data_IF_799697695741
#
_entry.id   IF_799697695741
#
_cell.length_a   1.000
_cell.length_b   1.000
_cell.length_c   1.000
_cell.angle_alpha   90.00
_cell.angle_beta   90.00
_cell.angle_gamma   90.00
#
_symmetry.space_group_name_H-M   'P 1'
#
loop_
_entity.id
_entity.type
_entity.pdbx_description
1 polymer ?
#
# COMPACT_ATOMS: atom_id res chain seq x y z
N UNK A 1 -1.89 9.49 -12.29
CA UNK A 1 -0.93 10.85 -12.56
C UNK A 1 0.82 10.92 -13.15
N UNK A 2 0.39 11.80 -14.60
CA UNK A 2 1.90 11.84 -14.91
C UNK A 2 2.57 13.04 -14.44
N UNK A 3 3.66 13.02 -14.06
CA UNK A 3 4.63 13.99 -12.89
C UNK A 3 5.24 15.12 -13.39
N UNK A 4 4.67 15.80 -13.28
CA UNK A 4 5.29 17.02 -13.85
C UNK A 4 6.87 17.68 -13.87
N UNK A 5 7.52 17.50 -14.93
CA UNK A 5 8.70 17.50 -14.91
C UNK A 5 9.43 18.98 -15.25
N UNK A 6 8.23 19.52 -15.64
CA UNK A 6 8.70 21.06 -15.88
C UNK A 6 9.71 21.69 -14.73
N UNK A 7 10.17 22.70 -15.10
CA UNK A 7 10.69 23.82 -13.96
C UNK A 7 12.10 23.05 -12.96
N UNK A 8 12.61 21.88 -13.30
CA UNK A 8 13.50 21.21 -12.25
C UNK A 8 14.87 21.74 -12.78
N UNK A 9 15.32 22.14 -11.32
CA UNK A 9 16.63 22.80 -10.93
C UNK A 9 17.79 21.78 -10.43
N UNK A 10 18.89 22.12 -10.77
CA UNK A 10 19.92 21.12 -9.80
C UNK A 10 20.33 22.32 -9.07
N UNK A 11 19.85 21.80 -7.71
CA UNK A 11 20.54 22.21 -6.20
C UNK A 11 21.53 20.89 -5.72
N UNK A 12 22.64 22.09 -5.76
CA UNK A 12 24.43 21.00 -4.98
C UNK A 12 24.11 20.60 -3.48
N UNK A 13 23.50 21.54 -2.94
CA UNK A 13 22.86 21.62 -2.03
C UNK A 13 22.05 20.42 -0.77
N UNK A 14 21.02 20.28 -2.43
CA UNK A 14 20.30 19.37 -2.08
C UNK A 14 21.05 17.84 -1.54
N UNK A 15 19.96 17.43 -0.15
CA UNK A 15 20.52 16.20 0.18
C UNK A 15 19.14 15.37 0.40
N UNK A 16 19.42 13.85 0.55
CA UNK A 16 18.23 13.17 1.20
C UNK A 16 19.14 12.19 1.92
N UNK A 17 18.20 11.77 2.91
CA UNK A 17 18.80 10.35 4.07
C UNK A 17 17.72 9.61 4.08
N UNK A 18 18.06 8.67 4.10
CA UNK A 18 17.37 7.44 4.50
C UNK A 18 16.73 7.21 6.36
N UNK A 19 15.46 7.27 6.45
CA UNK A 19 15.08 7.41 7.74
C UNK A 19 14.58 5.58 8.21
N UNK A 20 13.91 5.74 7.78
CA UNK A 20 13.77 3.57 7.75
C UNK A 20 13.35 2.77 6.35
N UNK A 21 14.25 1.87 6.72
CA UNK A 21 13.60 0.73 5.70
C UNK A 21 12.85 -0.79 6.01
N UNK A 22 11.57 -0.82 6.01
CA UNK A 22 11.03 -1.97 5.95
C UNK A 22 10.84 -2.61 4.89
N UNK A 23 10.59 -3.49 4.94
CA UNK A 23 10.16 -4.84 3.55
C UNK A 23 9.37 -4.08 2.72
N UNK A 24 8.16 -3.38 3.45
CA UNK A 24 7.16 -2.77 3.08
C UNK A 24 6.79 -1.24 2.88
N UNK A 25 7.61 -0.33 3.30
CA UNK A 25 7.69 1.19 3.96
C UNK A 25 9.02 1.24 3.94
N UNK A 26 9.69 2.55 3.22
CA UNK A 26 10.45 3.27 3.13
C UNK A 26 10.45 4.67 3.33
N UNK A 27 11.42 5.08 4.31
CA UNK A 27 11.09 6.87 4.62
C UNK A 27 12.52 7.08 4.41
N UNK A 28 12.36 8.20 3.76
CA UNK A 28 13.37 9.23 3.53
C UNK A 28 13.10 10.80 4.19
N UNK A 29 13.83 11.62 4.47
CA UNK A 29 13.84 12.88 4.62
C UNK A 29 14.72 13.81 3.59
N UNK A 30 13.77 14.24 2.71
CA UNK A 30 14.69 15.42 1.53
C UNK A 30 15.03 16.64 1.64
N UNK A 31 16.05 17.22 1.31
CA UNK A 31 16.17 19.09 1.83
C UNK A 31 16.61 19.30 0.69
N UNK A 32 15.71 20.39 0.10
CA UNK A 32 16.26 20.79 -1.63
C UNK A 32 15.98 22.42 -1.46
N UNK A 33 16.58 23.34 -2.10
CA UNK A 33 16.26 24.66 -2.36
C UNK A 33 15.51 24.70 -3.29
N UNK A 34 15.31 23.63 -4.50
CA UNK A 34 15.01 24.03 -5.91
C UNK A 34 14.23 22.66 -5.78
N UNK A 35 13.09 22.70 -6.62
CA UNK A 35 12.45 21.74 -7.54
C UNK A 35 13.27 20.67 -8.21
N UNK A 36 13.23 19.47 -8.00
CA UNK A 36 14.47 18.51 -8.48
C UNK A 36 13.70 17.26 -8.57
N UNK A 37 14.69 16.54 -9.53
CA UNK A 37 13.95 14.86 -9.77
C UNK A 37 15.24 14.47 -8.51
N UNK A 38 14.37 13.84 -7.72
CA UNK A 38 15.45 12.76 -6.67
C UNK A 38 15.18 11.19 -7.30
N UNK A 39 16.14 10.69 -7.53
CA UNK A 39 16.19 9.23 -8.47
C UNK A 39 16.86 8.26 -7.27
N UNK A 40 15.74 7.31 -6.87
CA UNK A 40 16.03 6.30 -5.54
C UNK A 40 17.00 4.83 -6.25
N UNK A 41 17.97 4.52 -5.43
CA UNK A 41 18.49 3.35 -6.31
C UNK A 41 17.50 1.68 -6.38
N UNK A 42 16.28 1.94 -6.18
CA UNK A 42 15.17 1.13 -6.55
C UNK A 42 14.66 0.51 -7.27
N UNK A 43 14.61 -0.95 -7.47
CA UNK A 43 13.40 -0.69 -8.92
C UNK A 43 12.00 -0.38 -8.74
N UNK A 44 11.83 0.24 -10.26
CA UNK A 44 10.41 1.00 -10.28
C UNK A 44 9.62 -0.51 -10.58
N UNK A 45 8.81 -0.64 -9.62
CA UNK A 45 7.84 -1.46 -9.65
C UNK A 45 6.36 -0.79 -9.89
N UNK A 46 5.63 -0.89 -11.06
CA UNK A 46 4.13 -0.15 -11.21
C UNK A 46 3.06 -0.51 -10.09
N UNK A 47 3.17 -1.59 -9.97
CA UNK A 47 1.36 -2.30 -9.43
C UNK A 47 1.95 -2.29 -7.92
N UNK A 48 3.06 -2.47 -7.68
CA UNK A 48 2.94 -2.39 -6.06
C UNK A 48 3.61 -1.01 -4.98
N UNK A 49 4.32 0.09 -5.52
CA UNK A 49 4.91 0.67 -4.66
C UNK A 49 4.04 2.36 -4.86
N UNK A 50 3.65 2.84 -3.65
CA UNK A 50 3.05 3.91 -3.99
C UNK A 50 4.08 4.85 -3.25
N UNK A 51 4.03 6.15 -3.64
CA UNK A 51 5.13 6.86 -3.01
C UNK A 51 3.97 8.00 -2.55
N UNK A 52 4.59 8.91 -1.61
CA UNK A 52 3.87 9.84 -0.99
C UNK A 52 4.96 10.60 -0.15
N UNK A 53 4.89 12.25 -0.74
CA UNK A 53 5.58 13.15 -0.28
C UNK A 53 4.58 14.26 0.96
N UNK A 54 5.14 13.90 2.20
CA UNK A 54 4.09 14.68 3.13
C UNK A 54 3.17 14.02 3.31
N UNK A 55 2.81 12.72 3.40
CA UNK A 55 1.28 12.34 3.32
C UNK A 55 0.48 12.19 2.16
N UNK A 56 1.09 13.06 1.25
CA UNK A 56 0.30 13.45 -0.41
C UNK A 56 1.40 12.51 -1.32
N UNK A 57 -0.14 11.71 -1.81
CA UNK A 57 0.09 10.99 -3.17
C UNK A 57 0.90 11.43 -3.94
N UNK A 58 2.12 11.00 -4.71
CA UNK A 58 2.97 11.85 -5.73
C UNK A 58 3.20 10.60 -7.02
N UNK A 59 3.13 11.02 -7.87
CA UNK A 59 3.16 9.58 -8.72
C UNK A 59 4.87 9.43 -8.69
N UNK A 60 5.03 8.07 -9.11
CA UNK A 60 6.38 7.51 -9.06
C UNK A 60 6.94 7.65 -10.62
N UNK A 61 8.24 8.69 -11.00
CA UNK A 61 8.61 7.96 -12.23
C UNK A 61 9.75 7.64 -12.46
N UNK A 62 9.67 6.69 -14.09
CA UNK A 62 10.75 5.51 -14.20
C UNK A 62 12.13 5.96 -14.55
N UNK A 63 12.68 6.44 -14.19
CA UNK A 63 14.54 6.66 -14.76
C UNK A 63 15.28 6.03 -14.53
N UNK A 64 16.04 6.08 -15.49
CA UNK A 64 17.17 5.19 -15.73
C UNK A 64 17.02 3.34 -16.10
N UNK A 65 15.91 3.50 -16.95
CA UNK A 65 14.87 1.98 -17.57
C UNK A 65 14.41 1.47 -16.05
N UNK A 66 14.90 1.51 -15.05
CA UNK A 66 14.88 0.28 -13.53
C UNK A 66 14.58 1.29 -12.41
N UNK A 67 14.95 2.83 -12.55
CA UNK A 67 15.00 3.56 -11.15
C UNK A 67 13.53 3.95 -10.84
N UNK A 68 13.14 4.16 -9.58
CA UNK A 68 12.34 5.58 -9.02
C UNK A 68 12.84 6.80 -8.72
N UNK A 69 12.11 7.29 -9.85
CA UNK A 69 11.95 8.68 -9.76
C UNK A 69 11.16 9.42 -8.93
N UNK A 70 11.25 10.69 -8.41
CA UNK A 70 10.32 11.34 -7.72
C UNK A 70 10.55 12.54 -7.76
N UNK A 71 9.27 13.39 -8.48
CA UNK A 71 9.91 15.30 -7.90
C UNK A 71 9.40 15.61 -7.22
N UNK A 72 10.52 16.34 -6.16
CA UNK A 72 10.58 16.76 -4.78
C UNK A 72 10.20 18.15 -5.15
N UNK A 73 9.44 18.85 -4.74
CA UNK A 73 9.52 19.99 -4.52
C UNK A 73 10.60 21.20 -3.38
N UNK A 74 10.68 21.95 -3.84
CA UNK A 74 11.39 22.71 -2.83
C UNK A 74 11.38 23.18 -1.08
N UNK A 75 11.94 22.61 -0.32
CA UNK A 75 11.80 22.56 1.12
C UNK A 75 12.56 21.77 1.22
N UNK A 76 11.92 21.21 2.93
CA UNK A 76 12.55 19.79 3.70
C UNK A 76 11.30 19.04 3.51
N UNK A 77 11.34 18.17 3.31
CA UNK A 77 9.84 17.11 2.86
C UNK A 77 10.00 15.67 3.53
N UNK A 78 9.31 15.00 3.84
CA UNK A 78 9.43 13.73 4.28
C UNK A 78 8.79 12.72 2.72
N UNK A 79 9.83 11.83 2.38
CA UNK A 79 9.31 10.92 1.32
C UNK A 79 8.86 9.83 1.78
N UNK A 80 7.88 9.11 1.73
CA UNK A 80 7.22 7.89 1.70
C UNK A 80 7.35 7.03 0.74
N UNK A 81 7.65 5.43 0.96
CA UNK A 81 7.40 4.62 -0.17
C UNK A 81 6.42 3.55 0.52
N UNK A 82 5.53 3.08 0.14
CA UNK A 82 4.94 1.95 0.62
C UNK A 82 4.27 0.83 -0.39
N UNK A 83 4.61 -0.52 -0.02
CA UNK A 83 3.96 -1.57 -1.36
C UNK A 83 3.01 -2.22 -0.28
N UNK A 84 1.89 -1.64 -1.37
CA UNK A 84 0.44 -2.21 -1.18
C UNK A 84 0.07 -2.45 -2.82
N UNK A 85 0.01 -3.81 -3.15
CA UNK A 85 -0.08 -4.49 -4.51
C UNK A 85 -1.67 -4.38 -4.61
N UNK A 86 -2.32 -4.12 -5.37
CA UNK A 86 -3.47 -4.36 -5.62
C UNK A 86 -4.09 -5.42 -5.35
N UNK A 87 -3.72 -6.48 -6.22
CA UNK A 87 -3.92 -8.26 -5.85
C UNK A 87 -4.15 -8.08 -4.35
N UNK A 88 -2.45 -7.99 -3.48
CA UNK A 88 -2.74 -8.59 -2.12
C UNK A 88 -4.02 -7.52 -1.40
N UNK A 89 -4.45 -6.53 -1.58
CA UNK A 89 -5.64 -6.20 -1.02
C UNK A 89 -7.27 -6.51 -1.26
N UNK A 90 -7.38 -6.92 -3.13
CA UNK A 90 -8.52 -7.62 -3.31
C UNK A 90 -8.49 -9.24 -2.97
N UNK A 91 -7.56 -10.06 -2.74
CA UNK A 91 -7.22 -11.49 -2.27
C UNK A 91 -8.14 -11.30 -0.88
N UNK A 92 -7.49 -10.56 -0.14
CA UNK A 92 -8.00 -10.31 1.67
C UNK A 92 -8.68 -10.05 1.21
N UNK A 93 -10.09 -9.31 0.65
CA UNK A 93 -11.31 -8.84 0.70
C UNK A 93 -11.70 -10.10 0.47
N UNK A 94 -11.72 -10.87 -0.66
CA UNK A 94 -12.31 -12.06 -0.73
C UNK A 94 -12.44 -13.07 0.41
N UNK A 95 -10.88 -12.86 0.54
CA UNK A 95 -11.02 -14.24 2.05
C UNK A 95 -11.79 -13.97 3.12
N UNK A 96 -11.61 -12.98 3.44
CA UNK A 96 -12.72 -12.38 4.48
C UNK A 96 -14.45 -12.26 4.24
N UNK A 97 -14.67 -12.19 3.41
CA UNK A 97 -16.22 -12.21 3.04
C UNK A 97 -16.35 -13.94 3.30
N UNK A 98 -15.44 -15.03 2.33
CA UNK A 98 -15.53 -15.65 2.01
C UNK A 98 -15.71 -16.96 3.64
N UNK A 99 -14.89 -16.56 4.38
CA UNK A 99 -14.52 -16.92 5.80
C UNK A 99 -16.14 -16.86 6.70
N UNK A 100 -16.43 -15.65 6.68
CA UNK A 100 -17.94 -15.16 7.06
C UNK A 100 -18.96 -16.07 6.46
N UNK A 101 -18.74 -16.20 5.42
CA UNK A 101 -20.07 -17.10 5.12
C UNK A 101 -20.03 -18.55 5.48
N UNK A 102 -18.34 -18.81 5.64
CA UNK A 102 -18.50 -20.54 6.14
C UNK A 102 -18.30 -20.20 7.46
N UNK A 103 -18.33 -19.51 8.14
CA UNK A 103 -19.18 -19.47 10.04
C UNK A 103 -20.59 -19.33 9.79
N UNK A 104 -21.07 -18.35 9.40
CA UNK A 104 -22.73 -18.34 8.86
C UNK A 104 -23.14 -19.72 8.69
N UNK A 105 -22.94 -20.69 7.58
CA UNK A 105 -23.20 -21.52 7.26
C UNK A 105 -22.99 -22.95 8.50
N UNK A 106 -21.77 -22.78 9.07
CA UNK A 106 -21.66 -23.32 10.03
C UNK A 106 -22.98 -23.57 11.40
N UNK A 107 -23.07 -22.29 11.63
CA UNK A 107 -23.86 -22.02 12.67
C UNK A 107 -25.07 -22.13 12.66
N UNK A 108 -25.62 -21.72 10.83
CA UNK A 108 -26.84 -22.38 10.92
C UNK A 108 -26.90 -23.81 10.86
N UNK A 109 -26.13 -24.72 10.33
CA UNK A 109 -25.67 -26.72 10.44
C UNK A 109 -26.24 -26.88 11.60
N UNK A 110 -25.58 -26.14 12.93
CA UNK A 110 -25.74 -26.47 14.55
C UNK A 110 -27.09 -26.64 14.55
N UNK A 111 -27.50 -24.93 14.93
CA UNK A 111 -28.75 -24.70 15.02
C UNK A 111 -30.23 -25.72 14.28
N UNK A 112 -29.72 -25.69 13.18
CA UNK A 112 -30.92 -26.90 12.62
C UNK A 112 -30.50 -28.58 13.01
N UNK A 113 -29.54 -28.74 13.46
CA UNK A 113 -28.83 -30.08 14.29
C UNK A 113 -29.76 -30.00 15.62
N UNK A 114 -29.22 -28.94 16.53
CA UNK A 114 -30.51 -29.00 17.34
C UNK A 114 -31.45 -28.80 17.75
N UNK A 115 -31.86 -28.26 16.84
CA UNK A 115 -33.53 -28.10 16.72
C UNK A 115 -34.20 -29.54 15.91
N UNK A 116 -33.54 -30.04 15.11
CA UNK A 116 -33.98 -31.62 14.77
C UNK A 116 -33.94 -32.65 15.86
N UNK A 117 -32.78 -32.41 16.40
CA UNK A 117 -32.54 -33.71 17.82
C UNK A 117 -33.96 -33.43 18.96
N UNK A 118 -33.54 -32.28 19.45
CA UNK A 118 -34.98 -31.95 20.36
C UNK A 118 -36.63 -32.10 19.67
N UNK A 119 -36.37 -31.98 18.53
CA UNK A 119 -38.01 -31.93 17.21
C UNK A 119 -38.29 -33.99 17.96
N UNK A 120 -37.35 -35.07 17.80
CA UNK A 120 -37.30 -36.33 18.02
C UNK A 120 -37.15 -36.87 18.97
N UNK A 121 -36.97 -36.19 20.17
CA UNK A 121 -37.18 -36.29 21.82
C UNK A 121 -38.20 -36.12 21.79
N UNK A 122 -38.96 -34.60 21.85
CA UNK A 122 -40.39 -34.59 21.81
C UNK A 122 -41.76 -35.65 21.34
N UNK A 123 -41.24 -36.18 20.20
CA UNK A 123 -41.95 -36.88 19.47
C UNK A 123 -42.38 -38.43 19.53
N UNK A 124 -40.83 -38.60 20.78
CA UNK A 124 -40.87 -40.28 21.26
C UNK A 124 -41.37 -40.28 22.81
N UNK A 125 -41.91 -38.80 23.58
CA UNK A 125 -42.61 -38.90 24.91
C UNK A 125 -44.22 -38.73 24.17
#
# INVERSE_FOLDING_TARGET
KIADLDGLQVDSNASIQLVQNKNDEITYKAKTNAKQLAVFSEIYYKDGWKAYIDDKETPIVKANYVLRGLVVPAGEHTIKFEFKPASITSARQIASVASILLWLSLVTMIVFGIKNLNKKENAAK
#
